data_IF_746789296897
#
_entry.id   IF_746789296897
#
_cell.length_a   1.000
_cell.length_b   1.000
_cell.length_c   1.000
_cell.angle_alpha   90.00
_cell.angle_beta   90.00
_cell.angle_gamma   90.00
#
_symmetry.space_group_name_H-M   'P 1'
#
loop_
_entity.id
_entity.type
_entity.pdbx_description
1 polymer ?
#
# COMPACT_ATOMS: atom_id res chain seq x y z
N UNK A 1 13.21 -4.41 9.98
CA UNK A 1 12.08 -4.03 11.13
C UNK A 1 10.49 -4.34 10.69
N UNK A 2 10.21 -4.83 11.82
CA UNK A 2 8.88 -5.46 12.11
C UNK A 2 7.82 -4.71 11.23
N UNK A 3 7.12 -5.50 10.45
CA UNK A 3 6.11 -4.88 9.51
C UNK A 3 4.90 -4.21 10.63
N UNK A 4 3.96 -3.30 10.20
CA UNK A 4 3.04 -2.36 11.45
C UNK A 4 2.86 -3.71 11.20
N UNK A 5 1.69 -3.58 12.53
CA UNK A 5 0.18 -3.86 13.35
C UNK A 5 -0.48 -4.59 12.16
N UNK A 6 -1.08 -5.25 11.84
CA UNK A 6 -2.04 -5.54 10.60
C UNK A 6 -3.18 -5.10 11.27
N UNK A 7 -4.03 -5.34 12.32
CA UNK A 7 -5.01 -5.37 13.03
C UNK A 7 -5.20 -3.60 13.86
N UNK A 8 -3.91 -2.86 14.02
CA UNK A 8 -4.39 -1.62 14.28
C UNK A 8 -5.00 -0.18 13.53
N UNK A 9 -5.42 -1.19 12.08
CA UNK A 9 -6.14 0.26 11.43
C UNK A 9 -6.72 -0.34 10.42
N UNK A 10 -7.88 0.20 10.23
CA UNK A 10 -9.07 -0.19 9.43
C UNK A 10 -9.87 0.92 8.27
N UNK A 11 -10.00 0.52 7.17
CA UNK A 11 -10.64 1.26 6.24
C UNK A 11 -12.27 1.51 6.80
N UNK A 12 -12.85 2.27 7.29
CA UNK A 12 -14.33 2.30 7.81
C UNK A 12 -14.86 2.18 6.20
N UNK A 13 -14.84 3.49 5.38
CA UNK A 13 -15.50 3.31 3.98
C UNK A 13 -14.60 3.36 2.71
N UNK A 14 -14.63 2.63 1.72
CA UNK A 14 -14.01 2.59 0.75
C UNK A 14 -14.45 3.58 -0.64
N UNK A 15 -15.71 4.34 -0.40
CA UNK A 15 -16.36 5.41 -0.89
C UNK A 15 -15.93 6.67 -0.53
N UNK A 16 -15.95 7.75 -1.21
CA UNK A 16 -16.22 9.64 -0.49
C UNK A 16 -17.65 9.28 0.41
N UNK A 17 -17.10 10.09 1.56
CA UNK A 17 -16.49 10.33 2.55
C UNK A 17 -15.12 9.01 3.10
N UNK A 18 -14.03 8.98 2.70
CA UNK A 18 -13.14 8.09 3.28
C UNK A 18 -12.93 8.46 4.66
N UNK A 19 -12.80 7.31 4.93
CA UNK A 19 -13.06 7.20 6.74
C UNK A 19 -11.71 6.23 7.13
N UNK A 20 -10.52 6.45 7.94
CA UNK A 20 -9.28 5.51 8.28
C UNK A 20 -9.05 5.51 9.50
N UNK A 21 -9.73 4.73 10.37
CA UNK A 21 -9.66 4.58 11.86
C UNK A 21 -8.30 3.60 11.99
N UNK A 22 -7.52 3.90 13.54
CA UNK A 22 -6.49 3.48 13.93
C UNK A 22 -6.77 3.31 15.31
N UNK A 23 -6.27 2.71 15.64
CA UNK A 23 -6.24 1.84 17.46
C UNK A 23 -5.31 2.92 18.46
N UNK A 24 -5.97 3.77 19.19
CA UNK A 24 -5.39 4.85 19.71
C UNK A 24 -4.90 4.71 21.28
N UNK A 25 -5.23 3.14 21.83
CA UNK A 25 -4.96 2.96 23.19
C UNK A 25 -3.47 3.43 23.75
N UNK A 26 -3.70 3.85 25.03
CA UNK A 26 -2.81 4.82 25.44
C UNK A 26 -1.51 3.99 26.50
N UNK A 27 -1.40 3.05 25.93
CA UNK A 27 -1.10 1.58 26.74
C UNK A 27 -0.06 0.88 25.60
N UNK A 28 -0.78 0.66 24.37
CA UNK A 28 0.12 0.79 23.09
C UNK A 28 1.23 1.51 22.69
N UNK A 29 2.56 1.44 23.08
CA UNK A 29 3.14 2.57 22.70
C UNK A 29 3.08 2.29 21.04
N UNK A 30 3.34 2.92 20.11
CA UNK A 30 3.16 3.39 18.74
C UNK A 30 2.25 4.07 18.40
N UNK A 31 1.23 4.59 19.25
CA UNK A 31 -0.14 5.64 18.39
C UNK A 31 0.10 6.46 17.44
N UNK A 32 1.54 7.10 17.69
CA UNK A 32 2.18 8.26 16.58
C UNK A 32 2.02 7.77 15.09
N UNK A 33 2.85 6.20 14.83
CA UNK A 33 3.09 5.93 13.54
C UNK A 33 1.68 5.61 13.37
N UNK A 34 0.78 4.71 14.30
CA UNK A 34 -0.30 4.57 13.77
C UNK A 34 -1.38 5.56 13.20
N UNK A 35 -1.49 6.64 13.84
CA UNK A 35 -2.07 7.99 12.90
C UNK A 35 -1.34 8.30 11.66
N UNK A 36 0.41 8.31 11.42
CA UNK A 36 0.80 8.76 10.77
C UNK A 36 0.49 7.95 9.61
N UNK A 37 0.37 6.55 9.63
CA UNK A 37 -0.43 5.44 8.62
C UNK A 37 -1.93 6.07 8.25
N UNK A 38 -2.30 5.71 8.99
CA UNK A 38 -3.82 6.34 8.89
C UNK A 38 -4.54 7.35 7.89
N UNK A 39 -3.32 8.77 8.79
CA UNK A 39 -3.35 9.90 7.46
C UNK A 39 -2.89 9.61 5.87
N UNK A 40 -1.42 9.17 5.90
CA UNK A 40 -1.20 8.22 4.39
C UNK A 40 -1.84 7.74 3.72
N UNK A 41 -2.60 6.87 4.13
CA UNK A 41 -3.91 5.51 3.64
C UNK A 41 -4.45 6.85 3.39
N UNK A 42 -5.20 7.24 3.86
CA UNK A 42 -6.58 8.35 3.60
C UNK A 42 -6.24 9.21 2.55
N UNK A 43 -4.93 9.97 2.96
CA UNK A 43 -4.67 10.86 1.47
C UNK A 43 -4.56 10.06 0.48
N UNK A 44 -4.07 8.70 0.52
CA UNK A 44 -3.58 7.91 -0.93
C UNK A 44 -5.24 7.71 -1.46
N UNK A 45 -6.22 7.25 -0.46
CA UNK A 45 -7.60 6.80 -0.94
C UNK A 45 -8.42 8.13 -1.59
N UNK A 46 -8.10 9.48 -0.92
CA UNK A 46 -8.58 10.48 -1.43
C UNK A 46 -8.09 11.11 -3.08
N UNK A 47 -6.94 10.22 -3.41
CA UNK A 47 -6.14 10.34 -4.35
C UNK A 47 -6.61 9.30 -5.45
N UNK A 48 -7.02 8.48 -5.27
CA UNK A 48 -7.60 7.61 -5.78
C UNK A 48 -6.03 6.92 -6.24
N UNK A 49 -4.84 6.56 -5.38
CA UNK A 49 -3.99 5.92 -5.46
C UNK A 49 -3.43 4.92 -4.75
N UNK A 50 -4.41 4.59 -4.22
CA UNK A 50 -4.30 3.39 -3.16
C UNK A 50 -4.84 2.22 -3.57
N UNK A 51 -4.00 1.60 -4.79
CA UNK A 51 -4.94 0.74 -5.68
C UNK A 51 -2.81 -0.02 -5.98
N UNK A 52 -3.55 -1.13 -6.39
CA UNK A 52 -1.88 -2.09 -6.58
C UNK A 52 -1.43 -2.23 -8.11
N UNK A 53 -0.39 -1.73 -8.37
CA UNK A 53 0.22 -0.96 -9.84
C UNK A 53 0.11 -2.34 -11.07
N UNK A 54 -0.09 -3.54 -10.14
CA UNK A 54 -0.06 -4.64 -11.10
C UNK A 54 -1.36 -4.97 -11.48
N UNK A 55 -2.52 -4.96 -10.52
CA UNK A 55 -3.72 -6.02 -10.82
C UNK A 55 -4.85 -4.79 -10.78
N UNK A 56 -4.54 -3.83 -9.68
CA UNK A 56 -5.65 -2.93 -10.40
C UNK A 56 -6.06 -2.89 -8.88
N UNK A 57 -6.69 -3.80 -8.15
CA UNK A 57 -7.11 -3.94 -7.09
C UNK A 57 -7.26 -2.83 -5.82
N UNK A 58 -7.64 -2.70 -5.35
CA UNK A 58 -7.33 -2.25 -3.54
C UNK A 58 -6.55 -2.36 -3.18
N UNK A 59 -5.16 -1.70 -2.22
CA UNK A 59 -4.58 -2.18 -1.01
C UNK A 59 -5.03 -2.24 -0.27
N UNK A 60 -4.73 -3.73 0.65
CA UNK A 60 -5.45 -4.16 1.73
C UNK A 60 -4.86 -2.68 3.08
N UNK A 61 -5.50 -2.90 3.75
CA UNK A 61 -5.46 -1.65 4.63
C UNK A 61 -4.37 -1.88 6.30
N UNK A 62 -4.06 -3.22 6.30
CA UNK A 62 -2.60 -4.04 7.16
C UNK A 62 -1.53 -3.62 6.00
N UNK A 63 -1.74 -2.84 5.21
CA UNK A 63 -0.40 -2.56 4.04
C UNK A 63 0.18 -1.55 4.67
N UNK A 64 1.41 -1.33 4.31
CA UNK A 64 2.33 0.29 4.63
C UNK A 64 1.78 0.90 3.41
N UNK A 65 1.68 2.25 4.07
CA UNK A 65 1.14 3.27 3.42
C UNK A 65 2.15 3.43 1.98
N UNK A 66 3.26 3.05 2.22
CA UNK A 66 3.60 3.41 0.52
C UNK A 66 3.75 2.11 -0.24
N UNK A 67 2.82 0.86 0.63
CA UNK A 67 3.14 -0.22 -0.20
C UNK A 67 2.56 0.11 -1.71
N UNK A 68 3.00 -0.43 -2.82
CA UNK A 68 2.82 -0.57 -4.42
C UNK A 68 2.11 -1.37 -4.69
N UNK A 69 1.86 -2.64 -4.39
CA UNK A 69 1.91 -3.75 -4.29
C UNK A 69 0.24 -4.60 -3.50
N UNK A 70 -0.44 -4.87 -3.64
CA UNK A 70 -1.18 -5.78 -2.73
C UNK A 70 -1.05 -7.09 -2.12
N UNK A 71 0.50 -7.67 -2.96
CA UNK A 71 0.38 -9.39 -2.16
C UNK A 71 1.93 -9.31 -3.31
N UNK A 72 3.02 -9.93 -2.56
CA UNK A 72 4.25 -10.99 -2.83
C UNK A 72 4.35 -11.11 -4.44
N UNK A 73 3.22 -11.68 -4.68
CA UNK A 73 2.98 -12.11 -6.21
C UNK A 73 2.91 -11.20 -7.22
N UNK A 74 2.16 -10.18 -6.99
CA UNK A 74 2.04 -8.96 -7.67
C UNK A 74 3.16 -8.83 -7.59
N UNK A 75 3.85 -7.68 -6.25
CA UNK A 75 5.22 -7.39 -6.43
C UNK A 75 6.24 -8.14 -7.87
N UNK A 76 6.39 -9.66 -7.63
CA UNK A 76 6.93 -10.39 -8.41
C UNK A 76 6.86 -10.11 -9.49
N UNK A 77 5.66 -10.27 -9.88
CA UNK A 77 4.88 -10.36 -11.54
C UNK A 77 5.66 -9.12 -12.34
N UNK A 78 5.22 -7.59 -11.27
CA UNK A 78 5.52 -6.47 -11.91
C UNK A 78 7.11 -6.45 -11.98
N UNK A 79 8.22 -6.91 -10.92
CA UNK A 79 9.47 -6.91 -11.79
C UNK A 79 10.04 -7.56 -12.47
N UNK A 80 9.39 -8.90 -12.59
CA UNK A 80 9.57 -10.01 -14.08
C UNK A 80 9.17 -9.26 -15.10
N UNK A 81 8.49 -8.27 -15.22
CA UNK A 81 7.83 -7.72 -16.51
C UNK A 81 8.80 -6.20 -17.05
N UNK A 82 9.18 -6.06 -15.92
CA UNK A 82 10.00 -4.84 -16.31
C UNK A 82 11.58 -5.16 -16.51
N UNK A 83 12.38 -6.58 -16.21
CA UNK A 83 13.43 -6.88 -16.23
C UNK A 83 13.26 -7.53 -17.90
N UNK A 84 11.93 -8.18 -18.44
CA UNK A 84 11.62 -8.71 -19.56
C UNK A 84 11.50 -7.36 -20.36
N UNK A 85 10.78 -6.35 -20.28
CA UNK A 85 10.58 -5.14 -20.86
C UNK A 85 12.30 -4.76 -21.33
N UNK A 86 13.53 -4.36 -20.06
CA UNK A 86 14.72 -3.74 -20.37
C UNK A 86 15.54 -4.85 -21.33
N UNK A 87 15.21 -6.10 -20.88
CA UNK A 87 16.06 -6.78 -21.78
C UNK A 87 15.93 -7.34 -23.72
N UNK A 88 14.46 -6.89 -23.37
CA UNK A 88 13.71 -6.21 -24.98
C UNK A 88 14.61 -5.14 -25.62
N UNK A 89 14.51 -3.88 -25.21
CA UNK A 89 15.02 -2.95 -25.00
C UNK A 89 16.06 -3.00 -25.51
N UNK A 90 17.17 -3.41 -24.71
CA UNK A 90 18.46 -3.85 -24.95
C UNK A 90 18.69 -4.47 -26.30
N UNK A 91 18.24 -5.29 -26.16
CA UNK A 91 18.13 -6.24 -27.95
C UNK A 91 17.82 -5.37 -29.26
N UNK A 92 16.51 -4.27 -29.02
CA UNK A 92 16.35 -3.34 -30.14
C UNK A 92 17.29 -2.41 -29.84
N UNK A 93 18.73 -2.40 -29.35
CA UNK A 93 19.30 -1.40 -29.65
C UNK A 93 21.05 -1.39 -30.65
N UNK A 94 21.37 -2.91 -30.16
CA UNK A 94 22.29 -3.48 -31.26
C UNK A 94 21.92 -4.36 -32.22
#
# INVERSE_FOLDING_TARGET
MPGPDPYALWIESDEPPYRVCHQAYFWTGNNGNRRTRAIAILRRLSLGDWRCRWCGDALPDWRRADARYCNEGCRKRAARSRCAALALAGRSAG
#
